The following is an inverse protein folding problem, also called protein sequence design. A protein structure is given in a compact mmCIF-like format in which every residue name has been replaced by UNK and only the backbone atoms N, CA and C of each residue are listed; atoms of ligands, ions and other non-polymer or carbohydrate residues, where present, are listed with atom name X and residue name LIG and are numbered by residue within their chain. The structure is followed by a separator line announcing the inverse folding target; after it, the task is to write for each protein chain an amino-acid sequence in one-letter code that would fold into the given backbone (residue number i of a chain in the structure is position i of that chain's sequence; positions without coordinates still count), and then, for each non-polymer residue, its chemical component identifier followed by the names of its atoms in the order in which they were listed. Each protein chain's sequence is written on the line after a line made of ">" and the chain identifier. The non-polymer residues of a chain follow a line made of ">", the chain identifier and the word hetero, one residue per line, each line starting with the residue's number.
data_IF_542067694046
#
_entry.id   IF_542067694046
#
_cell.length_a   1.000
_cell.length_b   1.000
_cell.length_c   1.000
_cell.angle_alpha   90.00
_cell.angle_beta   90.00
_cell.angle_gamma   90.00
#
_symmetry.space_group_name_H-M   'P 1'
#
loop_
_entity.id
_entity.type
_entity.pdbx_description
1 polymer ?
#
# COMPACT_ATOMS: atom_id res chain seq x y z
N UNK A 1 14.64 31.15 65.60
CA UNK A 1 14.74 30.02 64.98
C UNK A 1 13.81 29.21 64.39
N UNK A 2 13.00 29.34 63.57
CA UNK A 2 12.84 29.08 62.30
C UNK A 2 13.80 27.28 62.17
N UNK A 3 12.69 26.66 62.25
CA UNK A 3 12.64 25.74 60.63
C UNK A 3 11.16 25.65 60.39
N UNK A 4 10.23 25.82 59.41
CA UNK A 4 9.83 25.23 58.63
C UNK A 4 9.32 24.06 58.45
N UNK A 5 8.82 23.18 58.91
CA UNK A 5 9.02 21.34 58.37
C UNK A 5 7.94 21.37 56.92
N UNK A 6 9.43 21.77 55.77
CA UNK A 6 8.70 21.74 54.68
C UNK A 6 8.77 19.85 54.42
N UNK A 7 7.65 19.42 53.68
CA UNK A 7 7.54 17.83 53.68
C UNK A 7 8.07 17.82 52.50
N UNK A 8 9.07 17.38 51.86
CA UNK A 8 9.05 17.33 50.70
C UNK A 8 8.55 15.81 50.14
N UNK A 9 7.64 15.51 49.95
CA UNK A 9 7.03 14.91 48.94
C UNK A 9 7.70 14.33 47.92
N UNK A 10 9.43 13.79 48.11
CA UNK A 10 9.90 13.25 46.94
C UNK A 10 8.89 11.76 46.84
N UNK A 11 8.26 12.07 45.94
CA UNK A 11 7.65 10.92 44.50
C UNK A 11 9.06 10.38 44.36
N UNK A 12 8.90 8.86 45.26
CA UNK A 12 9.69 7.67 44.40
C UNK A 12 8.52 7.05 43.29
N UNK A 13 8.14 8.01 42.01
CA UNK A 13 8.07 7.17 41.17
C UNK A 13 9.40 7.18 40.47
N UNK A 14 10.13 6.01 41.00
CA UNK A 14 10.89 4.89 39.92
C UNK A 14 10.74 5.08 39.13
N UNK A 15 11.34 5.97 38.24
CA UNK A 15 11.74 6.14 36.65
C UNK A 15 12.38 4.69 36.76
N UNK A 16 11.78 3.68 36.20
CA UNK A 16 12.12 2.58 35.38
C UNK A 16 12.83 2.78 34.14
N UNK A 17 13.31 3.35 34.28
CA UNK A 17 14.44 3.45 32.51
C UNK A 17 15.98 2.49 32.97
N UNK A 18 15.66 1.53 31.36
CA UNK A 18 16.68 1.06 31.17
C UNK A 18 17.94 0.85 31.65
N UNK A 19 18.17 0.19 31.48
CA UNK A 19 19.74 -0.77 31.29
C UNK A 19 19.80 -2.27 31.28
N UNK A 20 20.53 -3.20 31.12
CA UNK A 20 20.53 -4.13 31.02
C UNK A 20 19.93 -5.37 31.76
N UNK A 21 18.91 -6.20 30.73
CA UNK A 21 19.15 -7.39 30.64
C UNK A 21 19.48 -8.09 29.42
N UNK A 22 20.30 -8.45 29.23
CA UNK A 22 20.46 -9.24 28.47
C UNK A 22 19.07 -10.55 28.24
N UNK A 23 18.41 -10.28 27.39
CA UNK A 23 16.92 -10.92 27.83
C UNK A 23 16.76 -11.85 27.08
N UNK A 24 16.94 -13.23 28.05
CA UNK A 24 15.42 -14.28 27.01
C UNK A 24 14.18 -13.66 27.36
N UNK A 25 13.77 -13.04 26.16
CA UNK A 25 12.73 -12.34 26.48
C UNK A 25 11.28 -13.27 25.74
N UNK A 26 10.87 -13.64 26.50
CA UNK A 26 9.69 -14.10 26.24
C UNK A 26 9.04 -13.44 25.48
N UNK A 27 8.89 -13.18 24.09
CA UNK A 27 7.95 -11.76 23.59
C UNK A 27 6.66 -11.90 23.37
N UNK A 28 6.20 -12.95 23.41
CA UNK A 28 4.71 -13.58 23.47
C UNK A 28 5.19 -14.89 24.18
N UNK A 29 4.02 -15.86 25.11
CA UNK A 29 4.05 -16.80 25.16
C UNK A 29 3.12 -17.83 23.85
N UNK A 30 2.38 -17.02 23.26
CA UNK A 30 2.12 -17.76 21.79
C UNK A 30 3.05 -17.83 20.74
N UNK A 31 4.50 -16.98 21.26
CA UNK A 31 5.00 -17.55 20.14
C UNK A 31 6.13 -18.24 19.46
N UNK A 32 6.13 -18.60 18.12
CA UNK A 32 6.56 -19.74 17.14
C UNK A 32 7.96 -19.55 16.73
N UNK A 33 8.94 -20.95 16.20
CA UNK A 33 9.31 -20.88 15.60
C UNK A 33 9.56 -19.69 13.99
N UNK A 34 10.24 -19.01 13.74
CA UNK A 34 10.01 -18.51 12.11
C UNK A 34 10.81 -19.27 11.13
N UNK A 35 10.74 -20.46 11.02
CA UNK A 35 11.32 -21.46 10.33
C UNK A 35 11.62 -20.97 8.55
N UNK A 36 10.87 -19.63 8.14
CA UNK A 36 11.36 -18.84 7.53
C UNK A 36 12.05 -17.95 6.87
N UNK A 37 12.92 -17.10 7.91
CA UNK A 37 13.44 -16.29 8.18
C UNK A 37 12.54 -15.28 7.67
N UNK A 38 12.02 -14.76 7.83
CA UNK A 38 10.83 -13.39 7.21
C UNK A 38 11.40 -12.27 8.16
N UNK A 39 11.32 -12.77 9.36
CA UNK A 39 12.15 -11.48 10.11
C UNK A 39 13.53 -11.12 9.99
N UNK A 40 14.41 -11.66 9.89
CA UNK A 40 15.65 -11.61 9.10
C UNK A 40 15.67 -10.99 7.96
N UNK A 41 15.24 -11.28 6.89
CA UNK A 41 14.91 -10.73 5.94
C UNK A 41 14.80 -9.49 5.83
N UNK A 42 13.36 -9.20 6.41
CA UNK A 42 13.08 -7.86 6.98
C UNK A 42 14.33 -6.84 7.46
N UNK A 43 14.80 -7.10 8.34
CA UNK A 43 15.95 -6.73 8.99
C UNK A 43 17.24 -6.15 8.21
N UNK A 44 17.18 -7.16 7.06
CA UNK A 44 18.31 -7.22 6.08
C UNK A 44 17.86 -5.65 5.30
N UNK A 45 16.41 -5.99 4.92
CA UNK A 45 16.26 -4.41 4.26
C UNK A 45 15.93 -3.40 4.90
N UNK A 46 16.00 -3.38 5.87
CA UNK A 46 15.80 -1.81 6.77
C UNK A 46 17.21 -1.15 7.32
N UNK A 47 18.10 -2.29 6.95
CA UNK A 47 19.79 -1.76 7.41
C UNK A 47 19.56 -2.19 9.39
N UNK A 48 18.53 -3.39 10.31
CA UNK A 48 18.40 -3.14 11.67
C UNK A 48 19.01 -4.36 11.93
N UNK A 49 19.48 -4.43 13.24
CA UNK A 49 19.62 -5.86 14.00
C UNK A 49 19.12 -6.78 14.03
N UNK A 50 19.22 -7.68 15.17
CA UNK A 50 18.42 -8.74 15.65
C UNK A 50 18.28 -8.71 17.18
N UNK A 51 18.22 -7.28 17.63
CA UNK A 51 18.23 -6.56 18.56
C UNK A 51 16.35 -5.79 18.23
N UNK A 52 16.50 -5.65 17.15
CA UNK A 52 15.18 -5.11 16.84
C UNK A 52 13.70 -5.91 16.53
N UNK A 53 12.53 -5.10 17.34
CA UNK A 53 11.56 -6.19 16.93
C UNK A 53 10.95 -5.56 15.96
N UNK A 54 10.38 -5.89 15.13
CA UNK A 54 9.65 -6.24 13.43
C UNK A 54 7.94 -6.51 13.20
N UNK A 55 7.47 -5.69 13.37
CA UNK A 55 5.92 -5.55 12.78
C UNK A 55 5.53 -5.47 11.95
N UNK A 56 5.04 -5.99 10.99
CA UNK A 56 4.31 -6.67 9.65
C UNK A 56 2.81 -6.30 9.81
N UNK A 57 2.64 -5.63 9.33
CA UNK A 57 1.00 -5.29 8.66
C UNK A 57 0.44 -5.27 7.21
N UNK A 58 -0.38 -5.93 6.94
CA UNK A 58 -0.68 -6.24 5.43
C UNK A 58 0.47 -6.04 4.80
N UNK A 59 1.38 -7.42 4.40
CA UNK A 59 2.34 -7.15 3.56
C UNK A 59 3.08 -6.21 3.19
N UNK A 60 2.97 -5.01 3.53
CA UNK A 60 3.99 -4.20 3.00
C UNK A 60 3.94 -2.82 3.65
N UNK A 61 3.54 -3.06 5.02
CA UNK A 61 3.92 -1.90 5.70
C UNK A 61 4.46 -2.52 7.56
N UNK A 62 5.73 -1.60 7.51
CA UNK A 62 6.61 -2.56 8.50
C UNK A 62 6.79 -1.34 9.70
N UNK A 63 6.82 -1.64 10.79
CA UNK A 63 7.44 -0.86 12.16
C UNK A 63 8.52 -1.66 12.52
N UNK A 64 9.63 -1.21 12.80
CA UNK A 64 10.87 -1.66 13.51
C UNK A 64 11.00 -0.61 14.95
N UNK A 65 11.14 -1.41 16.01
CA UNK A 65 11.09 -0.78 17.31
C UNK A 65 12.64 -1.46 17.94
N UNK A 66 13.50 -0.33 18.24
CA UNK A 66 15.06 -0.32 18.74
C UNK A 66 15.55 0.43 19.74
N UNK A 67 15.60 0.57 20.71
CA UNK A 67 16.58 1.48 22.32
C UNK A 67 15.47 2.64 22.14
N UNK A 68 14.12 2.11 21.93
CA UNK A 68 13.24 3.65 22.10
C UNK A 68 12.67 3.93 21.04
N UNK A 69 13.39 3.93 19.68
CA UNK A 69 12.70 4.55 18.79
C UNK A 69 12.22 3.70 17.80
N UNK A 70 11.35 4.22 17.30
CA UNK A 70 10.43 3.18 16.13
C UNK A 70 10.10 4.28 14.80
N UNK A 71 9.98 3.48 13.96
CA UNK A 71 10.83 3.61 12.93
C UNK A 71 9.72 2.87 11.74
N UNK A 72 8.74 3.63 10.91
CA UNK A 72 8.01 3.12 9.91
C UNK A 72 8.36 2.81 8.44
N UNK A 73 8.28 1.97 7.48
CA UNK A 73 8.83 1.53 6.61
C UNK A 73 7.12 1.28 5.60
N UNK A 74 7.09 1.74 4.65
CA UNK A 74 6.63 0.66 3.24
C UNK A 74 7.72 0.11 2.32
N UNK A 75 7.78 -1.72 2.31
CA UNK A 75 8.14 -2.35 1.87
C UNK A 75 7.45 -2.38 0.30
N UNK A 76 8.29 -3.02 -0.60
CA UNK A 76 7.57 -3.35 -1.80
C UNK A 76 8.46 -4.21 -2.35
N UNK A 77 8.13 -5.83 -2.53
CA UNK A 77 9.58 -6.61 -2.59
C UNK A 77 10.45 -6.69 -1.49
N UNK A 78 11.29 -6.38 -2.35
CA UNK A 78 12.53 -5.98 -0.97
C UNK A 78 13.50 -4.58 -1.13
N UNK A 79 12.69 -3.73 -1.55
CA UNK A 79 12.81 -2.53 -1.54
C UNK A 79 12.00 -1.32 -0.62
N UNK A 80 12.45 -0.38 0.17
CA UNK A 80 11.44 0.73 0.61
C UNK A 80 11.28 1.77 -0.40
N UNK A 81 9.99 1.72 -0.78
CA UNK A 81 9.28 2.88 -1.48
C UNK A 81 8.72 4.21 -0.86
N UNK A 82 8.62 4.37 0.41
CA UNK A 82 8.39 5.64 1.11
C UNK A 82 9.45 6.03 2.01
N UNK A 83 9.87 7.25 2.23
CA UNK A 83 10.68 7.67 3.05
C UNK A 83 10.56 6.81 4.57
N UNK A 84 11.24 6.61 4.91
CA UNK A 84 11.79 6.15 6.63
C UNK A 84 10.89 7.64 7.60
N UNK A 85 9.99 6.91 8.63
CA UNK A 85 9.21 7.93 9.13
C UNK A 85 9.50 7.95 10.84
N UNK A 86 10.80 8.01 11.27
CA UNK A 86 11.20 8.20 12.86
C UNK A 86 10.10 8.93 13.38
N UNK A 87 9.28 8.24 14.34
CA UNK A 87 8.21 8.42 14.83
C UNK A 87 8.88 9.64 16.29
N UNK A 88 8.24 10.63 16.71
CA UNK A 88 8.64 12.07 17.74
C UNK A 88 8.84 11.09 18.86
N UNK A 89 8.79 11.16 20.30
CA UNK A 89 9.15 10.37 21.29
C UNK A 89 7.33 9.90 21.85
N UNK A 90 6.25 11.22 21.89
CA UNK A 90 5.15 10.70 22.13
C UNK A 90 4.38 9.68 21.68
N UNK A 91 4.71 9.66 20.52
CA UNK A 91 4.43 9.27 19.21
C UNK A 91 4.71 7.36 18.77
N UNK A 92 6.11 7.34 19.44
CA UNK A 92 6.71 5.88 19.51
C UNK A 92 6.44 5.58 21.07
N UNK A 93 6.37 6.20 22.24
CA UNK A 93 5.35 5.64 23.06
C UNK A 93 3.66 5.23 23.02
N UNK A 94 3.12 5.84 21.90
CA UNK A 94 1.69 5.08 22.21
C UNK A 94 2.08 4.31 20.72
N UNK A 95 3.03 4.12 20.23
CA UNK A 95 2.77 2.97 19.12
C UNK A 95 3.32 1.47 20.27
N UNK A 96 4.27 2.00 20.97
CA UNK A 96 4.83 0.94 21.67
C UNK A 96 3.75 0.24 22.53
N UNK A 97 2.64 1.38 23.25
CA UNK A 97 1.34 0.58 24.25
C UNK A 97 0.46 0.09 23.26
N UNK A 98 0.61 0.08 22.08
CA UNK A 98 -0.20 -0.24 20.78
C UNK A 98 0.22 -1.69 20.43
N UNK A 99 1.36 -1.87 20.56
CA UNK A 99 2.05 -3.12 20.11
C UNK A 99 2.43 -4.10 21.27
N UNK A 100 2.76 -3.89 22.72
CA UNK A 100 2.31 -4.13 23.79
C UNK A 100 1.03 -4.84 23.98
N UNK A 101 0.09 -3.91 23.46
CA UNK A 101 -1.63 -4.23 23.51
C UNK A 101 -1.68 -5.96 23.10
N UNK A 102 -0.94 -5.65 21.74
CA UNK A 102 -1.37 -6.62 20.39
C UNK A 102 -0.55 -8.20 21.05
N UNK A 103 0.57 -7.59 21.55
CA UNK A 103 1.49 -9.23 21.93
C UNK A 103 0.53 -9.67 23.15
N UNK A 104 -0.29 -9.06 23.81
CA UNK A 104 -1.02 -9.98 25.18
C UNK A 104 -1.95 -10.55 24.60
N UNK A 105 -2.44 -10.43 23.27
CA UNK A 105 -3.34 -10.97 22.96
C UNK A 105 -4.28 -12.27 22.67
N UNK A 106 -4.45 -13.18 23.25
CA UNK A 106 -4.63 -14.79 22.66
C UNK A 106 -4.88 -15.04 21.73
N UNK A 107 -3.92 -15.29 20.58
CA UNK A 107 -4.31 -15.35 18.76
C UNK A 107 -5.96 -15.96 18.92
N UNK A 108 -6.26 -17.43 19.71
CA UNK A 108 -7.32 -18.08 19.96
C UNK A 108 -8.49 -17.62 20.32
N UNK A 109 -8.54 -16.20 20.39
CA UNK A 109 -9.36 -15.55 21.10
C UNK A 109 -9.70 -14.35 19.78
N UNK A 110 -8.70 -14.20 18.88
CA UNK A 110 -9.09 -13.73 18.22
C UNK A 110 -9.29 -14.51 16.01
N UNK A 111 -9.03 -15.58 15.99
CA UNK A 111 -9.35 -16.60 14.82
C UNK A 111 -10.65 -16.67 15.26
N UNK A 112 -11.45 -16.57 13.77
CA UNK A 112 -12.73 -17.16 13.53
C UNK A 112 -13.49 -18.48 13.58
N UNK A 113 -13.66 -18.87 14.44
CA UNK A 113 -14.06 -20.59 14.91
C UNK A 113 -15.18 -21.15 13.36
N UNK A 114 -15.86 -20.02 12.92
CA UNK A 114 -17.00 -20.01 12.08
C UNK A 114 -16.49 -20.58 10.85
N UNK A 115 -14.96 -19.90 10.11
CA UNK A 115 -14.41 -19.75 9.04
C UNK A 115 -13.39 -21.01 9.16
N UNK A 116 -13.18 -21.91 10.45
CA UNK A 116 -12.93 -23.56 10.42
C UNK A 116 -14.10 -24.27 10.00
N UNK A 117 -15.75 -24.23 10.34
CA UNK A 117 -16.35 -24.92 10.05
C UNK A 117 -17.26 -24.73 8.97
N UNK A 118 -17.34 -23.40 8.06
CA UNK A 118 -18.33 -23.07 7.27
C UNK A 118 -17.73 -22.73 5.87
N UNK A 119 -16.23 -23.19 5.37
CA UNK A 119 -15.40 -22.42 4.78
C UNK A 119 -16.06 -21.61 3.61
N UNK A 120 -16.40 -20.27 4.06
CA UNK A 120 -16.53 -18.92 4.22
C UNK A 120 -15.76 -18.54 2.90
N UNK A 121 -16.18 -18.44 1.84
CA UNK A 121 -15.20 -18.14 1.01
C UNK A 121 -14.56 -16.93 1.50
N UNK A 122 -13.21 -16.63 1.73
CA UNK A 122 -12.39 -15.59 2.46
C UNK A 122 -12.42 -13.99 1.53
N UNK A 123 -13.07 -14.57 0.03
CA UNK A 123 -13.16 -13.33 -0.56
C UNK A 123 -14.19 -11.99 -0.18
N UNK A 124 -15.13 -12.47 0.45
CA UNK A 124 -15.96 -11.01 1.08
C UNK A 124 -15.87 -11.18 2.14
N UNK A 125 -14.51 -10.93 2.73
CA UNK A 125 -14.10 -10.60 4.31
C UNK A 125 -13.29 -9.63 4.04
N UNK A 126 -12.96 -8.45 5.20
CA UNK A 126 -11.89 -7.52 5.56
C UNK A 126 -10.76 -8.87 6.22
N UNK A 127 -9.61 -8.71 5.40
CA UNK A 127 -8.52 -9.23 6.29
C UNK A 127 -7.53 -8.50 7.07
N UNK A 128 -7.39 -9.05 8.22
CA UNK A 128 -6.34 -7.97 8.82
C UNK A 128 -5.29 -8.97 9.77
N UNK A 129 -4.26 -8.56 9.31
CA UNK A 129 -2.55 -9.62 9.84
C UNK A 129 -2.04 -8.69 10.64
N UNK A 130 -1.39 -8.98 11.30
CA UNK A 130 -0.13 -8.12 12.33
C UNK A 130 1.10 -9.57 12.37
N UNK A 131 2.24 -9.66 11.95
CA UNK A 131 3.13 -10.28 12.42
C UNK A 131 3.91 -9.53 12.99
N UNK A 132 4.67 -9.98 14.21
CA UNK A 132 5.64 -9.76 14.68
C UNK A 132 6.93 -10.73 14.64
N UNK A 133 8.19 -10.08 14.75
CA UNK A 133 9.77 -11.22 14.71
C UNK A 133 10.49 -10.31 15.61
N UNK A 134 11.35 -11.34 16.55
CA UNK A 134 11.89 -11.30 17.27
C UNK A 134 12.87 -12.22 17.66
N UNK A 135 14.10 -12.33 17.68
CA UNK A 135 14.86 -13.63 17.28
C UNK A 135 14.69 -14.89 17.15
N UNK A 136 14.40 -14.42 15.98
CA UNK A 136 13.82 -15.85 15.28
C UNK A 136 12.93 -16.10 15.36
N UNK A 137 11.85 -15.86 16.48
CA UNK A 137 10.38 -16.28 16.51
C UNK A 137 9.21 -15.00 16.04
N UNK A 138 8.38 -15.60 16.01
CA UNK A 138 7.29 -14.92 15.01
C UNK A 138 5.85 -15.07 15.90
N UNK A 139 5.29 -14.06 16.15
CA UNK A 139 3.66 -13.88 16.81
C UNK A 139 2.91 -13.93 15.14
N UNK A 140 2.14 -14.59 14.98
CA UNK A 140 1.14 -13.77 13.94
C UNK A 140 -0.59 -14.09 14.52
N UNK A 141 -0.81 -12.51 14.70
CA UNK A 141 -2.19 -12.17 14.73
C UNK A 141 -2.87 -12.28 13.22
N UNK A 142 -4.64 -12.70 13.25
CA UNK A 142 -4.84 -12.81 12.05
C UNK A 142 -6.56 -12.86 12.52
N UNK A 143 -7.15 -11.85 11.65
CA UNK A 143 -8.39 -11.26 11.94
C UNK A 143 -9.25 -11.15 10.59
N UNK A 144 -10.38 -12.26 9.99
CA UNK A 144 -11.29 -11.56 9.38
C UNK A 144 -12.46 -11.58 9.53
N UNK A 145 -13.37 -10.61 9.14
CA UNK A 145 -14.37 -9.59 9.45
C UNK A 145 -15.93 -10.01 7.87
N UNK A 146 -16.31 -10.37 8.37
CA UNK A 146 -17.86 -9.74 7.77
C UNK A 146 -18.67 -8.95 8.18
N UNK A 147 -19.24 -7.43 7.37
CA UNK A 147 -19.99 -6.30 8.28
C UNK A 147 -21.00 -6.18 8.59
N UNK A 148 -21.76 -7.89 8.77
CA UNK A 148 -23.31 -7.60 9.71
C UNK A 148 -22.75 -8.68 10.54
N UNK A 149 -22.63 -7.96 12.04
CA UNK A 149 -22.83 -7.71 13.11
C UNK A 149 -22.11 -9.20 13.99
N UNK A 150 -21.10 -7.94 14.43
CA UNK A 150 -20.06 -8.45 15.65
C UNK A 150 -20.64 -9.05 17.03
N UNK A 151 -21.40 -8.49 17.62
CA UNK A 151 -21.94 -8.28 18.56
C UNK A 151 -22.39 -9.53 19.21
N UNK A 152 -23.31 -10.28 18.66
CA UNK A 152 -24.25 -11.22 18.79
C UNK A 152 -23.89 -13.13 18.47
N UNK A 153 -22.86 -12.70 17.60
CA UNK A 153 -22.35 -14.58 17.10
C UNK A 153 -21.18 -14.81 17.29
N UNK A 154 -20.40 -14.60 18.17
CA UNK A 154 -18.78 -15.00 18.14
C UNK A 154 -18.76 -15.33 20.01
N UNK A 155 -17.90 -15.88 20.18
CA UNK A 155 -17.17 -16.29 21.70
C UNK A 155 -16.41 -15.18 22.04
N UNK A 156 -15.76 -13.98 21.09
CA UNK A 156 -14.31 -13.05 22.17
C UNK A 156 -14.87 -11.57 21.12
N UNK A 157 -16.58 -11.37 21.49
CA UNK A 157 -16.45 -9.62 20.74
C UNK A 157 -15.46 -8.82 21.55
N UNK A 158 -14.52 -8.38 22.48
CA UNK A 158 -13.88 -7.64 23.18
C UNK A 158 -12.51 -7.63 22.48
N UNK A 159 -11.93 -8.87 22.64
CA UNK A 159 -10.66 -9.21 22.09
C UNK A 159 -10.62 -8.92 20.45
N UNK A 160 -11.75 -9.39 19.90
CA UNK A 160 -11.71 -9.38 18.54
C UNK A 160 -11.54 -7.49 18.25
N UNK A 161 -12.46 -6.81 18.86
CA UNK A 161 -13.01 -5.17 18.67
C UNK A 161 -11.14 -4.41 19.18
N UNK A 162 -10.66 -5.23 20.49
CA UNK A 162 -9.33 -4.78 20.92
C UNK A 162 -8.47 -4.86 19.95
N UNK A 163 -8.40 -6.42 19.02
CA UNK A 163 -7.23 -6.04 18.27
C UNK A 163 -7.60 -4.83 16.69
N UNK A 164 -9.02 -5.45 16.34
CA UNK A 164 -9.25 -4.17 15.47
C UNK A 164 -8.91 -2.84 15.38
N UNK A 165 -9.10 -2.48 16.74
CA UNK A 165 -8.88 -1.15 17.11
C UNK A 165 -7.43 -0.77 17.22
N UNK A 166 -6.71 -1.43 17.65
CA UNK A 166 -5.15 -1.47 17.65
C UNK A 166 -4.60 -1.50 16.23
N UNK A 167 -4.65 -2.61 15.61
CA UNK A 167 -4.22 -2.67 14.32
C UNK A 167 -4.71 -1.30 13.38
N UNK A 168 -6.14 -0.85 13.50
CA UNK A 168 -6.24 0.49 12.79
C UNK A 168 -5.89 1.94 13.33
N UNK A 169 -5.55 1.81 14.52
CA UNK A 169 -4.35 2.72 15.25
C UNK A 169 -2.89 2.72 14.74
N UNK A 170 -2.15 1.34 14.51
CA UNK A 170 -0.93 1.32 13.67
C UNK A 170 -0.66 1.94 12.38
N UNK A 171 -1.92 1.29 11.87
CA UNK A 171 -2.36 2.12 10.21
C UNK A 171 -2.15 3.38 10.08
N UNK A 172 -2.22 4.49 11.08
CA UNK A 172 -2.49 5.76 11.09
C UNK A 172 -1.06 6.47 10.87
N UNK A 173 0.22 5.36 11.54
CA UNK A 173 1.51 5.90 11.38
C UNK A 173 2.22 5.87 10.23
N UNK A 174 1.07 5.00 8.74
CA UNK A 174 1.73 5.07 7.52
C UNK A 174 0.83 5.67 7.11
N UNK A 175 0.29 6.75 7.64
CA UNK A 175 -0.87 8.15 6.74
C UNK A 175 0.17 8.92 5.93
N UNK A 176 -0.41 8.80 4.84
CA UNK A 176 0.46 9.75 3.37
C UNK A 176 -0.48 10.35 3.01
N UNK A 177 -0.05 12.00 3.63
CA UNK A 177 -0.70 12.97 3.00
C UNK A 177 -1.19 12.79 1.64
N UNK A 178 -0.39 12.36 0.52
CA UNK A 178 -0.63 12.47 -0.91
C UNK A 178 -1.37 10.92 -1.25
N UNK A 179 -1.41 10.46 -0.69
CA UNK A 179 -1.75 9.08 -1.38
C UNK A 179 -4.23 9.24 -0.97
N UNK A 180 -4.53 9.89 0.67
CA UNK A 180 -5.40 10.44 0.77
C UNK A 180 -5.25 11.32 0.18
N UNK A 181 -4.99 12.62 -0.44
CA UNK A 181 -5.55 13.49 -1.67
C UNK A 181 -5.74 12.96 -2.96
N UNK A 182 -4.59 12.17 -3.18
CA UNK A 182 -5.45 11.47 -4.66
C UNK A 182 -6.68 10.40 -4.66
N UNK A 183 -6.79 9.85 -3.15
CA UNK A 183 -7.91 8.74 -2.82
C UNK A 183 -9.16 9.81 -3.20
N UNK A 184 -8.79 10.85 -2.65
CA UNK A 184 -10.24 12.01 -2.64
C UNK A 184 -11.01 12.60 -3.47
N UNK A 185 -9.81 12.47 -4.65
CA UNK A 185 -9.89 13.13 -6.30
C UNK A 185 -11.24 12.01 -7.04
N UNK A 186 -12.09 12.73 -7.78
CA UNK A 186 -13.12 11.92 -8.26
C UNK A 186 -12.46 11.63 -9.97
N UNK A 187 -11.20 12.69 -10.01
CA UNK A 187 -10.76 12.77 -11.60
C UNK A 187 -9.08 13.19 -11.29
N UNK A 188 -8.40 11.55 -11.99
CA UNK A 188 -7.07 12.37 -11.83
C UNK A 188 -6.49 11.97 -13.53
N UNK A 189 -5.40 13.42 -13.10
CA UNK A 189 -4.75 13.24 -14.94
C UNK A 189 -3.19 12.64 -15.06
N UNK A 190 -3.23 11.62 -15.82
CA UNK A 190 -1.31 10.94 -15.61
C UNK A 190 -0.75 11.63 -16.51
N UNK A 191 -0.03 12.41 -16.61
CA UNK A 191 1.27 12.79 -17.40
C UNK A 191 2.39 11.83 -17.52
N UNK A 192 2.30 11.69 -19.25
CA UNK A 192 3.13 10.67 -19.03
C UNK A 192 4.15 11.40 -20.42
N UNK A 193 5.68 11.20 -19.84
CA UNK A 193 6.85 11.36 -20.13
C UNK A 193 7.23 10.25 -20.86
N UNK A 194 7.28 10.24 -22.09
CA UNK A 194 8.16 9.20 -22.87
C UNK A 194 9.55 9.14 -22.70
N UNK A 195 10.87 8.48 -22.49
CA UNK A 195 11.99 8.56 -22.59
C UNK A 195 12.58 7.96 -24.19
N UNK A 196 13.85 8.64 -24.94
CA UNK A 196 13.51 9.14 -26.57
C UNK A 196 14.66 7.57 -26.57
N UNK A 197 14.65 6.56 -25.95
CA UNK A 197 15.00 5.24 -26.29
C UNK A 197 14.00 3.86 -26.59
N UNK A 198 12.84 4.71 -27.17
CA UNK A 198 12.04 3.59 -27.50
C UNK A 198 12.06 2.42 -28.48
N UNK A 199 12.32 1.21 -28.17
CA UNK A 199 12.27 0.07 -29.51
C UNK A 199 10.55 0.23 -29.91
N UNK A 200 10.90 -0.38 -31.26
CA UNK A 200 9.70 0.08 -32.28
C UNK A 200 9.99 -1.50 -32.90
N UNK A 201 8.10 -2.20 -32.39
CA UNK A 201 8.02 -3.77 -33.13
C UNK A 201 6.81 -3.77 -33.75
N UNK A 202 6.75 -4.03 -35.21
CA UNK A 202 5.44 -3.78 -35.92
C UNK A 202 5.51 -5.55 -36.35
N UNK A 203 4.07 -5.80 -35.79
CA UNK A 203 4.03 -6.96 -36.18
C UNK A 203 2.23 -6.65 -37.12
N UNK A 204 2.58 -6.80 -38.37
CA UNK A 204 1.31 -6.91 -39.58
C UNK A 204 1.31 -8.32 -39.53
N UNK A 205 0.23 -8.59 -38.71
CA UNK A 205 -0.54 -10.44 -39.38
C UNK A 205 -1.16 -10.20 -40.59
N UNK A 206 -0.94 -11.06 -41.50
CA UNK A 206 -0.74 -11.27 -43.15
C UNK A 206 -1.67 -11.00 -43.59
N UNK A 207 -2.88 -11.07 -42.93
CA UNK A 207 -4.35 -11.06 -43.23
C UNK A 207 -5.07 -9.50 -42.49
N UNK A 208 -4.95 -7.91 -43.29
CA UNK A 208 -5.16 -6.62 -43.42
C UNK A 208 -6.36 -6.60 -42.04
N UNK A 209 -6.63 -7.44 -41.50
CA UNK A 209 -8.33 -7.09 -40.40
C UNK A 209 -7.73 -6.43 -38.92
N UNK A 210 -6.37 -7.04 -38.44
CA UNK A 210 -5.42 -6.57 -37.32
C UNK A 210 -3.99 -6.09 -37.44
N UNK A 211 -3.82 -4.60 -36.50
CA UNK A 211 -2.07 -4.35 -37.09
C UNK A 211 -2.11 -4.20 -35.74
N UNK A 212 -0.90 -4.52 -34.81
CA UNK A 212 -0.33 -3.85 -33.47
C UNK A 212 1.14 -3.54 -33.77
N UNK A 213 1.38 -2.18 -33.12
CA UNK A 213 2.33 -1.47 -32.93
C UNK A 213 2.91 -1.60 -31.59
N UNK A 214 3.95 -2.22 -30.97
CA UNK A 214 4.19 -2.04 -29.43
C UNK A 214 5.68 -1.21 -29.66
N UNK A 215 5.39 -0.25 -28.46
CA UNK A 215 6.69 1.06 -28.55
C UNK A 215 6.76 0.25 -26.80
N UNK A 216 8.47 -0.30 -27.03
CA UNK A 216 8.81 -0.69 -25.39
C UNK A 216 9.93 0.24 -25.15
N UNK A 217 9.85 1.00 -23.83
CA UNK A 217 10.98 1.66 -22.73
C UNK A 217 11.09 0.75 -22.02
N UNK A 218 11.77 1.38 -20.86
CA UNK A 218 12.85 0.97 -20.01
C UNK A 218 11.23 0.04 -19.00
N UNK A 219 10.89 0.62 -18.68
CA UNK A 219 9.80 0.39 -17.29
C UNK A 219 8.33 0.86 -18.24
N UNK A 220 7.72 0.81 -19.55
CA UNK A 220 6.91 1.12 -20.06
C UNK A 220 6.31 0.00 -21.32
N UNK A 221 5.47 -0.11 -21.80
CA UNK A 221 5.26 -0.99 -23.16
C UNK A 221 3.93 0.13 -23.45
N UNK A 222 4.04 0.52 -24.05
CA UNK A 222 2.83 0.29 -24.89
C UNK A 222 2.58 0.16 -26.46
N UNK A 223 0.96 -0.31 -26.69
CA UNK A 223 0.66 -1.29 -27.48
C UNK A 223 -0.80 -0.74 -28.33
N UNK A 224 -0.38 -0.22 -29.60
CA UNK A 224 -1.62 0.18 -30.12
C UNK A 224 -2.08 -1.03 -30.71
N UNK A 225 -3.34 -1.54 -30.55
CA UNK A 225 -4.23 -2.64 -31.36
C UNK A 225 -5.17 -1.57 -32.44
N UNK A 226 -5.18 -2.12 -33.66
CA UNK A 226 -6.16 -1.81 -34.53
C UNK A 226 -7.22 -2.78 -34.82
N UNK A 227 -8.32 -2.51 -34.61
CA UNK A 227 -9.21 -3.61 -35.31
C UNK A 227 -10.07 -2.98 -36.31
N UNK A 228 -10.11 -3.21 -37.48
CA UNK A 228 -10.37 -2.42 -38.99
C UNK A 228 -12.13 -3.23 -38.99
N UNK A 229 -12.19 -4.24 -38.53
CA UNK A 229 -13.22 -4.70 -38.74
C UNK A 229 -14.35 -4.27 -37.08
N UNK A 230 -14.58 -4.20 -36.67
CA UNK A 230 -15.22 -3.65 -35.17
C UNK A 230 -14.46 -2.45 -35.19
N UNK A 231 -13.50 -1.59 -36.01
CA UNK A 231 -13.99 -0.02 -36.10
C UNK A 231 -13.43 0.55 -34.92
N UNK A 232 -12.37 -0.36 -34.21
CA UNK A 232 -11.97 0.19 -32.77
C UNK A 232 -10.72 0.60 -32.93
N UNK A 233 -10.19 1.20 -32.11
CA UNK A 233 -8.61 1.28 -32.04
C UNK A 233 -8.55 1.41 -30.19
N UNK A 234 -7.66 0.62 -30.08
CA UNK A 234 -7.22 0.45 -28.33
C UNK A 234 -5.90 0.60 -28.04
N UNK A 235 -5.41 1.50 -27.03
CA UNK A 235 -4.42 1.88 -26.85
C UNK A 235 -3.84 1.58 -25.74
N UNK A 236 -3.46 0.45 -25.15
CA UNK A 236 -2.66 -0.08 -23.96
C UNK A 236 -1.20 0.55 -23.16
N UNK A 237 -1.74 1.10 -22.10
CA UNK A 237 0.00 1.55 -21.68
C UNK A 237 0.11 0.46 -20.37
N UNK A 238 0.96 -0.06 -20.26
CA UNK A 238 1.50 -1.22 -19.32
C UNK A 238 2.73 -0.09 -18.79
N UNK A 239 2.40 0.04 -17.42
CA UNK A 239 3.70 -0.01 -16.16
C UNK A 239 4.26 -0.82 -15.81
N UNK A 240 5.49 -0.73 -15.32
CA UNK A 240 6.32 -1.55 -14.41
C UNK A 240 7.08 -0.72 -13.24
N UNK A 241 6.70 -0.69 -12.46
CA UNK A 241 7.45 -0.52 -11.22
C UNK A 241 7.89 -1.33 -10.00
N UNK A 242 8.82 -1.13 -9.30
CA UNK A 242 9.21 -1.62 -8.82
C UNK A 242 8.85 -3.30 -8.34
N UNK A 243 7.50 -3.06 -7.98
CA UNK A 243 6.87 -4.13 -7.42
C UNK A 243 5.42 -4.49 -8.13
N UNK A 244 4.94 -3.18 -8.61
CA UNK A 244 3.83 -2.83 -9.40
C UNK A 244 3.66 -2.94 -10.35
N UNK A 245 2.49 -3.31 -11.07
CA UNK A 245 2.61 -3.98 -12.26
C UNK A 245 0.92 -3.13 -12.54
N UNK A 246 1.01 -2.23 -13.81
CA UNK A 246 -0.25 -0.89 -13.70
C UNK A 246 -0.49 -1.23 -15.57
N UNK A 247 -2.05 -1.24 -15.91
CA UNK A 247 -2.77 -1.40 -17.05
C UNK A 247 -3.69 -0.07 -17.01
N UNK A 248 -3.10 0.34 -18.47
CA UNK A 248 -4.57 1.57 -18.47
C UNK A 248 -4.55 1.30 -20.42
N UNK A 249 -6.13 1.02 -20.15
CA UNK A 249 -6.81 0.81 -21.48
C UNK A 249 -7.98 2.18 -21.96
N UNK A 250 -7.59 2.71 -23.21
CA UNK A 250 -8.14 3.48 -24.16
C UNK A 250 -8.82 2.60 -25.18
N UNK A 251 -9.99 2.75 -25.08
CA UNK A 251 -11.20 2.37 -26.34
C UNK A 251 -11.45 3.22 -26.89
N UNK A 252 -11.32 3.17 -28.62
CA UNK A 252 -11.64 4.23 -29.10
C UNK A 252 -11.90 3.62 -30.89
N UNK A 253 -13.59 4.15 -31.19
CA UNK A 253 -13.99 3.99 -32.71
C UNK A 253 -13.61 4.91 -33.53
N UNK A 254 -12.81 4.39 -34.77
CA UNK A 254 -12.54 4.64 -35.62
C UNK A 254 -13.30 5.79 -36.38
N UNK A 255 -14.68 5.74 -36.28
CA UNK A 255 -15.54 6.46 -37.09
C UNK A 255 -16.90 7.17 -35.90
N UNK A 256 -16.38 7.90 -35.65
CA UNK A 256 -17.52 9.12 -35.52
C UNK A 256 -16.94 10.16 -35.25
N UNK A 257 -17.46 11.24 -35.79
CA UNK A 257 -16.52 13.01 -35.28
C UNK A 257 -17.29 13.07 -33.68
N UNK A 258 -17.60 12.09 -32.71
CA UNK A 258 -17.55 12.39 -31.28
C UNK A 258 -16.77 11.53 -30.77
N UNK A 259 -15.62 11.33 -31.00
CA UNK A 259 -14.56 10.77 -30.13
C UNK A 259 -14.08 12.51 -29.91
N UNK A 260 -14.23 13.07 -28.34
CA UNK A 260 -14.08 13.91 -27.90
C UNK A 260 -12.66 13.71 -27.44
N UNK A 261 -12.08 13.49 -28.71
CA UNK A 261 -10.41 14.15 -28.20
C UNK A 261 -10.66 15.67 -28.13
N UNK A 262 -10.59 16.36 -26.70
CA UNK A 262 -11.02 17.29 -26.12
C UNK A 262 -9.32 17.91 -25.80
N UNK A 263 -9.33 18.94 -26.98
CA UNK A 263 -8.35 19.62 -26.75
C UNK A 263 -8.62 20.61 -26.07
N UNK A 264 -7.69 20.94 -25.20
CA UNK A 264 -7.40 22.18 -24.22
C UNK A 264 -5.96 23.13 -24.44
N UNK A 265 -6.47 24.29 -24.25
CA UNK A 265 -5.25 25.31 -24.30
C UNK A 265 -4.53 25.13 -23.00
N UNK A 266 -3.34 24.21 -23.60
CA UNK A 266 -2.04 24.22 -22.81
C UNK A 266 -1.93 24.67 -21.00
N UNK A 267 -1.67 25.99 -21.34
CA UNK A 267 -1.11 26.17 -20.53
C UNK A 267 -2.52 26.73 -19.17
N UNK A 268 -3.97 27.03 -19.56
CA UNK A 268 -4.54 27.11 -18.59
C UNK A 268 -4.98 25.36 -18.15
N UNK A 269 -5.15 24.76 -18.82
CA UNK A 269 -5.29 23.35 -18.40
C UNK A 269 -4.67 23.04 -17.36
N UNK A 270 -2.87 22.69 -17.75
CA UNK A 270 -2.40 22.72 -16.83
C UNK A 270 -2.36 23.42 -15.24
N UNK A 271 -2.50 24.63 -15.35
CA UNK A 271 -2.52 25.53 -14.49
C UNK A 271 -3.73 25.33 -13.74
N UNK A 272 -4.88 25.32 -14.52
CA UNK A 272 -6.45 25.13 -13.47
C UNK A 272 -6.06 23.78 -12.89
N UNK A 273 -5.63 22.44 -13.52
CA UNK A 273 -6.04 20.87 -12.60
C UNK A 273 -4.25 20.74 -12.54
N UNK A 274 -3.57 21.53 -11.65
CA UNK A 274 -2.23 21.37 -11.68
C UNK A 274 -1.96 20.21 -10.30
N UNK A 275 -3.36 20.22 -9.08
CA UNK A 275 -3.71 19.42 -7.91
C UNK A 275 -3.91 18.04 -8.75
N UNK A 276 -4.83 17.77 -9.91
CA UNK A 276 -5.47 16.50 -10.28
C UNK A 276 -4.28 15.55 -10.91
N UNK A 277 -3.24 16.51 -11.58
CA UNK A 277 -1.98 15.92 -12.02
C UNK A 277 -0.78 15.32 -11.56
N UNK A 278 -0.89 14.05 -11.66
CA UNK A 278 0.07 13.23 -11.15
C UNK A 278 1.07 12.65 -12.37
N UNK A 279 2.45 12.54 -12.16
CA UNK A 279 3.54 12.06 -13.21
C UNK A 279 3.43 10.43 -12.96
N UNK A 280 4.13 9.76 -13.99
CA UNK A 280 4.53 8.55 -13.72
C UNK A 280 4.94 8.12 -12.18
N UNK A 281 5.96 9.12 -11.80
CA UNK A 281 7.12 9.02 -10.77
C UNK A 281 6.08 9.08 -9.05
N UNK A 282 4.95 10.19 -9.38
CA UNK A 282 4.47 10.03 -8.73
C UNK A 282 3.40 8.57 -8.25
N UNK A 283 3.73 7.46 -8.91
CA UNK A 283 3.04 6.17 -8.41
C UNK A 283 3.87 5.36 -8.24
N UNK A 284 4.95 5.78 -7.97
CA UNK A 284 6.24 4.46 -7.73
C UNK A 284 6.04 4.84 -6.44
N UNK A 285 5.81 5.77 -5.31
CA UNK A 285 5.32 5.91 -4.43
C UNK A 285 4.07 4.39 -3.49
N UNK A 286 3.67 4.28 -4.24
CA UNK A 286 2.09 3.72 -4.07
C UNK A 286 2.64 1.88 -4.08
N UNK A 287 2.06 1.20 -3.25
CA UNK A 287 2.06 -0.54 -3.83
C UNK A 287 0.92 -0.51 -4.44
N UNK A 288 1.09 -1.70 -4.67
CA UNK A 288 0.16 -2.17 -5.91
C UNK A 288 -1.52 -2.21 -5.35
N UNK A 289 -1.23 -2.62 -4.05
CA UNK A 289 -2.99 -2.20 -3.44
C UNK A 289 -3.36 -0.87 -3.61
N UNK A 290 -2.44 -0.20 -2.84
CA UNK A 290 -2.50 1.09 -3.21
C UNK A 290 -3.39 1.89 -4.63
N UNK A 291 -2.65 1.23 -5.26
CA UNK A 291 -2.67 1.91 -6.96
C UNK A 291 -4.19 0.99 -7.11
N UNK A 292 -4.37 -0.20 -7.14
CA UNK A 292 -5.62 -0.68 -7.52
C UNK A 292 -6.99 -0.23 -6.61
N UNK A 293 -6.56 0.32 -5.23
CA UNK A 293 -7.62 1.52 -4.78
C UNK A 293 -7.63 3.09 -5.60
N UNK A 294 -6.45 3.48 -5.94
CA UNK A 294 -6.73 4.67 -6.72
C UNK A 294 -7.33 4.95 -7.88
N UNK A 295 -6.78 3.70 -8.87
CA UNK A 295 -7.07 3.87 -10.56
C UNK A 295 -7.67 2.34 -10.61
N UNK A 296 -8.15 1.26 -10.30
CA UNK A 296 -9.13 0.59 -10.54
C UNK A 296 -10.32 0.07 -9.94
N UNK A 297 -11.05 1.28 -9.38
CA UNK A 297 -12.14 1.76 -8.82
C UNK A 297 -12.47 2.14 -10.06
N UNK A 298 -14.27 1.78 -10.21
CA UNK A 298 -15.14 2.11 -11.59
C UNK A 298 -15.65 3.51 -11.41
N UNK A 299 -15.65 4.05 -9.89
CA UNK A 299 -15.81 5.44 -9.52
C UNK A 299 -14.88 6.85 -10.02
N UNK A 300 -13.75 6.50 -10.34
CA UNK A 300 -12.79 7.40 -10.57
C UNK A 300 -12.69 7.73 -11.93
N UNK A 301 -12.68 8.94 -12.55
CA UNK A 301 -11.84 9.23 -13.76
C UNK A 301 -10.65 9.23 -13.88
N UNK A 302 -9.48 8.66 -15.12
CA UNK A 302 -8.63 8.40 -15.28
C UNK A 302 -8.19 8.89 -16.18
N UNK A 303 -7.88 9.63 -16.29
CA UNK A 303 -7.33 10.45 -18.00
C UNK A 303 -5.49 10.40 -18.43
N UNK A 304 -4.88 10.17 -19.56
CA UNK A 304 -4.17 10.10 -19.79
C UNK A 304 -3.80 11.33 -20.20
N UNK A 305 -2.24 12.12 -20.44
CA UNK A 305 -1.72 12.86 -20.92
C UNK A 305 -0.68 12.92 -21.25
N UNK A 306 -0.40 11.92 -22.87
CA UNK A 306 0.77 11.71 -23.35
C UNK A 306 1.41 13.18 -23.66
N UNK A 307 2.90 13.01 -23.74
CA UNK A 307 3.69 14.57 -23.69
C UNK A 307 3.95 14.72 -24.99
N UNK A 308 3.73 13.59 -26.36
CA UNK A 308 4.10 13.65 -27.43
C UNK A 308 2.34 13.88 -27.99
N UNK A 309 1.90 13.96 -27.31
CA UNK A 309 0.42 14.34 -28.18
C UNK A 309 0.40 15.80 -27.65
N UNK A 310 1.14 16.79 -27.01
CA UNK A 310 1.08 17.92 -26.96
C UNK A 310 1.69 19.03 -28.08
N UNK A 311 0.48 19.67 -28.87
CA UNK A 311 1.19 20.06 -29.81
C UNK A 311 0.81 21.32 -30.33
N UNK A 312 1.32 22.46 -30.52
CA UNK A 312 0.87 24.20 -30.89
C UNK A 312 0.16 24.16 -29.48
N UNK A 313 0.44 24.10 -28.78
CA UNK A 313 -0.32 25.00 -27.53
C UNK A 313 -1.60 23.94 -27.35
N UNK A 314 -2.14 22.70 -27.35
CA UNK A 314 -2.76 21.95 -27.16
C UNK A 314 -2.33 20.46 -26.57
N UNK A 315 -3.39 20.19 -25.87
CA UNK A 315 -3.27 18.95 -25.09
C UNK A 315 -4.22 17.95 -25.72
N UNK A 316 -4.31 16.74 -26.06
CA UNK A 316 -5.27 16.06 -26.36
C UNK A 316 -5.12 14.77 -24.83
N UNK A 317 -6.63 14.85 -24.48
CA UNK A 317 -6.52 14.59 -23.02
C UNK A 317 -7.81 12.75 -23.81
N UNK A 318 -6.97 11.69 -22.88
CA UNK A 318 -7.48 10.52 -23.37
C UNK A 318 -8.24 9.82 -21.97
N UNK A 319 -9.55 9.26 -21.72
CA UNK A 319 -10.25 8.85 -20.81
C UNK A 319 -9.60 7.04 -21.11
N UNK A 320 -8.95 6.65 -19.79
CA UNK A 320 -9.01 5.06 -19.60
C UNK A 320 -9.78 4.48 -18.58
N UNK A 321 -9.32 3.29 -18.90
CA UNK A 321 -9.85 2.20 -17.84
C UNK A 321 -8.06 1.74 -16.82
N UNK A 322 -7.74 2.01 -15.84
CA UNK A 322 -6.43 1.56 -15.07
C UNK A 322 -6.97 0.17 -14.13
N UNK A 323 -5.95 -0.60 -14.26
CA UNK A 323 -6.13 -1.62 -13.35
C UNK A 323 -4.96 -2.10 -13.43
N UNK A 324 -5.01 -2.94 -11.80
CA UNK A 324 -3.89 -3.54 -11.74
C UNK A 324 -4.37 -5.14 -11.00
N UNK A 325 -3.49 -5.96 -10.73
CA UNK A 325 -3.75 -6.95 -9.94
C UNK A 325 -3.33 -6.95 -8.23
N UNK A 326 -3.98 -6.58 -7.23
CA UNK A 326 -3.26 -6.49 -5.88
C UNK A 326 -3.35 -8.36 -5.47
N UNK A 327 -2.53 -8.58 -5.35
CA UNK A 327 -2.10 -10.29 -5.55
C UNK A 327 -1.85 -9.79 -3.61
N UNK A 328 -2.92 -10.12 -2.72
CA UNK A 328 -2.63 -10.92 -1.50
C UNK A 328 -2.11 -12.05 -1.85
N UNK A 329 -0.37 -12.33 -1.14
CA UNK A 329 0.03 -13.56 -1.16
C UNK A 329 -0.59 -14.40 0.17
N UNK A 330 -2.15 -14.79 0.01
CA UNK A 330 -2.84 -15.22 1.11
C UNK A 330 -3.34 -16.18 0.48
N UNK A 331 -2.31 -17.02 -0.65
CA UNK A 331 -2.78 -18.84 -0.94
C UNK A 331 -1.65 -19.16 -0.07
N UNK A 332 -1.67 -19.53 1.30
CA UNK A 332 -1.08 -20.75 1.68
C UNK A 332 -2.37 -21.88 1.87
N UNK A 333 -1.82 -23.17 1.98
CA UNK A 333 -2.33 -24.10 1.72
C UNK A 333 -3.14 -24.69 2.94
#
# INVERSE_FOLDING_TARGET
>A
MNHILVIILLFFSTIYSQDKVDSTFIFSKYEHIDYEKKGDKFRDIVNDDNEALIINLDDSKFISLKNNKVKCYTICKDTVINNIVELNNIDAMNCKSIIDTLISIDPKKIINEIDKKNRIAIENLGRYMVSFYKDNKTLKLFYSYSETNIEDKFSFPKDRKKFLNNYLNLTKYFYDKEFERVKSLDTIYLLIEREKNMQYERSNFSDTIYSTIVEKGKNMTHILDINKLKNNLQETYNFQFNCSYVSFIHLSPFNTAVQRNVFYEKESFLQTNSDKILRLDDLQRFTQCDLELLIGSNYKKVFIIDKDDIRSGKIKIKEVKGGTRCWSEHQED
#
